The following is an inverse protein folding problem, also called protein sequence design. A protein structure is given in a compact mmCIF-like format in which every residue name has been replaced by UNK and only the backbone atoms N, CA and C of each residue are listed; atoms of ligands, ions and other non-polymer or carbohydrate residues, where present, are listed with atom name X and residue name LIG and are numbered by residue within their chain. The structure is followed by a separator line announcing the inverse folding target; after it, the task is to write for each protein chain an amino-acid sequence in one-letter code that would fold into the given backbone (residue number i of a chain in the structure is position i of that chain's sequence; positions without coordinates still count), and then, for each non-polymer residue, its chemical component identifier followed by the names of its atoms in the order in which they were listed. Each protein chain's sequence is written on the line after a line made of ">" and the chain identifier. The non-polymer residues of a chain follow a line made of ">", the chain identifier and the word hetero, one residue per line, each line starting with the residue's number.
data_IF_685976640648
#
_entry.id   IF_685976640648
#
_cell.length_a   1.000
_cell.length_b   1.000
_cell.length_c   1.000
_cell.angle_alpha   90.00
_cell.angle_beta   90.00
_cell.angle_gamma   90.00
#
_symmetry.space_group_name_H-M   'P 1'
#
loop_
_entity.id
_entity.type
_entity.pdbx_description
1 polymer ?
#
# COMPACT_ATOMS: atom_id res chain seq x y z
N UNK A 1 -27.80 -18.89 -47.01
CA UNK A 1 -27.10 -19.17 -45.63
C UNK A 1 -27.13 -18.00 -45.27
N UNK A 2 -28.43 -17.61 -43.91
CA UNK A 2 -28.30 -16.84 -43.21
C UNK A 2 -27.36 -16.62 -42.00
N UNK A 3 -26.48 -15.75 -41.88
CA UNK A 3 -25.76 -15.36 -40.69
C UNK A 3 -26.66 -14.69 -39.69
N UNK A 4 -27.02 -15.09 -38.75
CA UNK A 4 -27.54 -14.09 -37.41
C UNK A 4 -27.10 -13.57 -36.75
N UNK A 5 -27.10 -12.41 -36.65
CA UNK A 5 -26.28 -11.38 -35.73
C UNK A 5 -26.65 -11.35 -34.60
N UNK A 6 -26.15 -12.06 -33.50
CA UNK A 6 -26.32 -12.17 -32.18
C UNK A 6 -26.21 -10.78 -31.73
N UNK A 7 -26.66 -9.58 -31.43
CA UNK A 7 -26.80 -8.37 -30.77
C UNK A 7 -26.40 -8.43 -29.18
N UNK A 8 -25.50 -8.62 -28.43
CA UNK A 8 -25.20 -8.81 -27.30
C UNK A 8 -25.89 -7.21 -26.61
N UNK A 9 -26.84 -7.76 -26.22
CA UNK A 9 -27.47 -6.81 -25.38
C UNK A 9 -26.48 -6.88 -23.85
N UNK A 10 -25.82 -5.76 -23.79
CA UNK A 10 -25.11 -5.33 -22.38
C UNK A 10 -26.06 -5.39 -21.40
N UNK A 11 -25.56 -6.58 -20.20
CA UNK A 11 -26.05 -6.25 -19.13
C UNK A 11 -25.89 -4.87 -18.70
N UNK A 12 -26.95 -4.28 -17.90
CA UNK A 12 -27.24 -2.99 -17.29
C UNK A 12 -26.84 -2.59 -15.89
N UNK A 13 -26.00 -2.73 -15.23
CA UNK A 13 -25.96 -3.01 -14.04
C UNK A 13 -26.25 -1.69 -13.06
N UNK A 14 -27.46 -1.68 -12.12
CA UNK A 14 -28.53 -0.95 -11.65
C UNK A 14 -27.73 -1.40 -9.77
N UNK A 15 -27.96 -0.62 -8.85
CA UNK A 15 -28.22 0.43 -7.43
C UNK A 15 -29.55 0.72 -6.99
N UNK A 16 -30.54 -0.05 -6.34
CA UNK A 16 -31.33 0.34 -5.11
C UNK A 16 -31.04 0.49 -4.42
N UNK A 17 -31.75 1.62 -3.77
CA UNK A 17 -31.81 2.57 -2.31
C UNK A 17 -33.31 2.06 -1.81
N UNK A 18 -33.46 1.49 -1.36
CA UNK A 18 -34.92 0.47 -0.52
C UNK A 18 -35.32 1.75 0.73
N UNK A 19 -36.54 2.05 0.47
CA UNK A 19 -36.92 3.13 1.47
C UNK A 19 -36.73 2.90 2.78
N UNK A 20 -36.18 1.52 3.21
CA UNK A 20 -35.56 0.60 4.78
C UNK A 20 -33.92 1.42 5.23
N UNK A 21 -33.42 1.73 3.61
CA UNK A 21 -32.12 2.33 3.64
C UNK A 21 -31.28 0.93 3.36
N UNK A 22 -31.88 -0.39 2.92
CA UNK A 22 -31.14 -1.25 2.21
C UNK A 22 -31.01 -1.50 1.20
N UNK A 23 -29.22 -0.93 0.47
CA UNK A 23 -28.71 -0.94 -0.81
C UNK A 23 -28.77 -2.38 -1.23
N UNK A 24 -29.09 -2.37 -2.81
CA UNK A 24 -29.18 -3.54 -3.50
C UNK A 24 -28.81 -3.37 -4.68
N UNK A 25 -28.06 -4.20 -5.12
CA UNK A 25 -27.04 -3.84 -6.63
C UNK A 25 -27.02 -5.38 -7.46
N UNK A 26 -27.05 -5.25 -8.90
CA UNK A 26 -27.46 -6.53 -9.61
C UNK A 26 -27.92 -5.83 -10.70
N UNK A 27 -27.80 -6.94 -11.70
CA UNK A 27 -28.22 -6.72 -13.18
C UNK A 27 -29.89 -6.32 -13.35
N UNK A 28 -30.13 -5.46 -14.26
CA UNK A 28 -31.37 -5.22 -14.57
C UNK A 28 -31.82 -5.93 -15.53
N UNK A 29 -32.72 -6.91 -15.22
CA UNK A 29 -33.59 -7.80 -16.14
C UNK A 29 -34.96 -7.34 -16.96
N UNK A 30 -35.70 -6.48 -15.75
CA UNK A 30 -36.73 -5.33 -16.97
C UNK A 30 -37.26 -4.49 -15.48
N UNK A 31 -37.72 -3.29 -16.13
CA UNK A 31 -38.14 -2.46 -15.18
C UNK A 31 -39.84 -2.00 -15.80
N UNK A 32 -40.61 -1.70 -15.41
CA UNK A 32 -41.77 -1.14 -15.36
C UNK A 32 -42.40 -0.22 -14.16
N UNK A 33 -43.54 0.81 -15.02
CA UNK A 33 -44.27 1.43 -13.48
C UNK A 33 -44.22 1.07 -12.17
N UNK A 34 -44.58 -0.08 -11.84
CA UNK A 34 -44.80 -0.61 -10.28
C UNK A 34 -43.64 -1.97 -10.08
N UNK A 35 -42.90 -2.56 -10.80
CA UNK A 35 -41.73 -3.11 -10.10
C UNK A 35 -40.46 -3.11 -10.98
N UNK A 36 -39.56 -3.43 -10.18
CA UNK A 36 -38.08 -3.79 -10.89
C UNK A 36 -37.49 -5.01 -10.33
N UNK A 37 -37.11 -6.01 -11.51
CA UNK A 37 -36.71 -6.85 -11.38
C UNK A 37 -34.85 -7.10 -11.46
N UNK A 38 -33.97 -7.65 -11.03
CA UNK A 38 -32.96 -7.66 -10.67
C UNK A 38 -32.30 -8.82 -10.48
N UNK A 39 -31.58 -8.99 -11.16
CA UNK A 39 -30.19 -10.48 -11.29
C UNK A 39 -29.39 -10.23 -10.26
N UNK A 40 -29.52 -10.80 -8.89
CA UNK A 40 -28.36 -10.58 -7.64
C UNK A 40 -28.42 -11.83 -7.70
N UNK A 41 -26.53 -12.02 -7.26
CA UNK A 41 -26.09 -13.45 -7.65
C UNK A 41 -26.89 -14.80 -7.90
N UNK A 42 -26.83 -14.44 -9.18
CA UNK A 42 -27.79 -15.07 -10.51
C UNK A 42 -29.13 -15.57 -9.52
N UNK A 43 -30.15 -15.01 -9.16
CA UNK A 43 -31.29 -15.47 -8.76
C UNK A 43 -31.85 -14.01 -8.98
N UNK A 44 -32.93 -13.83 -9.80
CA UNK A 44 -33.73 -13.25 -9.83
C UNK A 44 -34.83 -12.46 -9.38
N UNK A 45 -34.82 -11.24 -8.56
CA UNK A 45 -35.82 -10.50 -7.40
C UNK A 45 -36.07 -9.69 -7.89
N UNK A 46 -37.59 -9.33 -7.39
CA UNK A 46 -38.62 -8.59 -7.69
C UNK A 46 -38.73 -7.72 -6.80
N UNK A 47 -38.54 -6.29 -7.09
CA UNK A 47 -38.69 -5.20 -6.12
C UNK A 47 -39.62 -4.39 -6.53
N UNK A 48 -40.69 -3.93 -5.72
CA UNK A 48 -41.95 -2.90 -5.29
C UNK A 48 -41.17 -1.66 -5.90
N UNK A 49 -41.55 -1.30 -7.04
CA UNK A 49 -41.32 0.76 -7.35
C UNK A 49 -41.39 1.38 -6.22
N UNK A 50 -42.75 1.17 -5.41
CA UNK A 50 -43.20 1.88 -4.19
C UNK A 50 -42.01 1.78 -2.76
N UNK A 51 -41.29 0.58 -2.57
CA UNK A 51 -40.34 0.17 -1.94
C UNK A 51 -39.35 0.90 -2.18
N UNK A 52 -38.93 1.58 -3.38
CA UNK A 52 -37.31 1.67 -3.64
C UNK A 52 -37.55 3.70 -3.64
N UNK A 53 -36.45 3.92 -2.87
CA UNK A 53 -36.09 5.42 -2.78
C UNK A 53 -35.43 6.11 -3.75
N UNK A 54 -34.22 5.51 -4.59
CA UNK A 54 -33.18 5.95 -5.26
C UNK A 54 -33.14 4.53 -6.06
N UNK A 55 -33.03 5.28 -7.91
CA UNK A 55 -32.62 3.85 -8.54
C UNK A 55 -31.64 4.37 -9.40
N UNK A 56 -30.36 4.19 -9.00
CA UNK A 56 -29.09 4.36 -9.74
C UNK A 56 -29.01 3.30 -11.25
N UNK A 57 -28.52 3.60 -12.26
CA UNK A 57 -27.75 2.60 -13.19
C UNK A 57 -26.26 2.57 -12.99
N UNK A 58 -25.67 2.06 -13.11
CA UNK A 58 -24.19 1.84 -12.61
C UNK A 58 -23.32 1.68 -14.06
N UNK A 59 -23.22 2.89 -14.59
CA UNK A 59 -22.27 2.75 -16.17
C UNK A 59 -21.02 2.01 -15.84
N UNK A 60 -21.17 1.30 -17.31
CA UNK A 60 -19.65 0.59 -17.21
C UNK A 60 -18.85 1.49 -17.92
N UNK A 61 -17.11 1.12 -17.13
CA UNK A 61 -15.82 2.39 -17.64
C UNK A 61 -16.38 2.66 -19.00
N UNK A 62 -16.82 1.59 -20.08
CA UNK A 62 -16.96 1.75 -21.49
C UNK A 62 -18.13 2.98 -21.96
N UNK A 63 -19.29 3.15 -21.30
CA UNK A 63 -20.56 3.93 -21.43
C UNK A 63 -20.36 4.80 -20.67
N UNK A 64 -19.30 5.25 -19.77
CA UNK A 64 -19.27 6.34 -18.83
C UNK A 64 -18.13 7.27 -19.83
N UNK A 65 -17.37 6.63 -20.68
CA UNK A 65 -16.06 7.03 -21.10
C UNK A 65 -16.89 7.80 -22.71
N UNK A 66 -17.95 7.38 -23.36
CA UNK A 66 -18.96 7.44 -24.59
C UNK A 66 -19.33 8.33 -24.00
N UNK A 67 -20.13 8.27 -22.80
CA UNK A 67 -20.98 9.87 -22.55
C UNK A 67 -20.04 11.54 -22.42
N UNK A 68 -19.05 10.68 -22.01
CA UNK A 68 -17.66 11.95 -21.50
C UNK A 68 -17.48 12.34 -22.87
N UNK A 69 -17.11 10.97 -23.83
CA UNK A 69 -16.36 11.33 -25.05
C UNK A 69 -17.21 12.77 -25.61
N UNK A 70 -18.77 12.36 -25.90
CA UNK A 70 -19.53 12.90 -27.03
C UNK A 70 -19.66 14.50 -26.28
N UNK A 71 -19.22 14.83 -25.44
CA UNK A 71 -18.69 16.36 -24.68
C UNK A 71 -17.77 17.19 -24.79
N UNK A 72 -16.81 16.36 -25.71
CA UNK A 72 -15.48 17.11 -25.46
C UNK A 72 -15.52 16.85 -27.31
N UNK A 73 -14.81 18.49 -27.52
CA UNK A 73 -14.64 18.57 -28.96
C UNK A 73 -13.23 17.47 -29.27
N UNK A 74 -12.67 17.55 -30.69
CA UNK A 74 -11.95 16.57 -30.93
C UNK A 74 -10.41 17.07 -30.48
N UNK A 75 -10.42 19.03 -30.97
CA UNK A 75 -9.25 19.42 -30.85
C UNK A 75 -9.27 19.69 -29.13
N UNK A 76 -9.90 19.31 -28.09
CA UNK A 76 -9.96 19.54 -27.00
C UNK A 76 -8.75 18.76 -26.04
N UNK A 77 -7.77 19.41 -26.13
CA UNK A 77 -6.14 18.46 -25.73
C UNK A 77 -6.35 18.16 -24.04
N UNK A 78 -6.73 19.40 -23.23
CA UNK A 78 -6.81 18.81 -21.95
C UNK A 78 -8.24 18.29 -21.53
N UNK A 79 -9.07 18.37 -22.00
CA UNK A 79 -10.57 18.14 -21.72
C UNK A 79 -10.42 16.35 -22.41
N UNK A 80 -9.23 15.82 -23.49
CA UNK A 80 -9.90 14.28 -23.60
C UNK A 80 -7.72 13.78 -22.80
N UNK A 81 -7.27 14.34 -22.48
CA UNK A 81 -6.08 14.38 -21.43
C UNK A 81 -6.76 13.60 -20.21
N UNK A 82 -7.44 14.56 -19.82
CA UNK A 82 -7.97 14.35 -18.56
C UNK A 82 -9.49 12.94 -18.85
N UNK A 83 -9.48 12.87 -19.54
CA UNK A 83 -10.57 11.78 -19.86
C UNK A 83 -10.09 10.27 -19.91
N UNK A 84 -8.82 10.19 -20.71
CA UNK A 84 -7.81 9.63 -20.73
C UNK A 84 -7.22 9.36 -19.21
N UNK A 85 -6.98 10.09 -18.40
CA UNK A 85 -6.78 10.03 -17.15
C UNK A 85 -7.42 8.81 -16.19
N UNK A 86 -8.52 9.55 -16.16
CA UNK A 86 -9.71 9.01 -15.81
C UNK A 86 -10.23 7.26 -16.22
N UNK A 87 -9.65 7.43 -17.63
CA UNK A 87 -9.87 6.03 -17.80
C UNK A 87 -8.67 4.84 -17.16
N UNK A 88 -7.82 5.34 -17.36
CA UNK A 88 -6.47 4.66 -16.56
C UNK A 88 -6.75 4.32 -15.13
N UNK A 89 -7.37 5.20 -14.30
CA UNK A 89 -7.71 5.38 -12.90
C UNK A 89 -8.98 4.24 -12.58
N UNK A 90 -9.84 3.96 -14.08
CA UNK A 90 -10.96 2.93 -13.77
C UNK A 90 -10.14 1.46 -14.37
N UNK A 91 -9.24 1.81 -14.49
CA UNK A 91 -8.14 0.14 -15.74
C UNK A 91 -8.98 -0.15 -16.98
N UNK A 92 -9.80 0.77 -17.40
CA UNK A 92 -10.19 0.94 -18.61
C UNK A 92 -8.77 1.21 -19.70
N UNK A 93 -7.53 0.39 -19.87
CA UNK A 93 -6.64 0.25 -20.35
C UNK A 93 -6.69 0.77 -22.06
N UNK A 94 -7.56 -0.44 -22.78
CA UNK A 94 -7.99 -0.28 -24.00
C UNK A 94 -8.08 0.88 -24.49
N UNK A 95 -8.92 1.52 -23.65
CA UNK A 95 -9.74 3.28 -24.24
C UNK A 95 -9.10 3.73 -23.61
N UNK A 96 -8.19 4.09 -22.58
CA UNK A 96 -7.11 4.79 -22.28
C UNK A 96 -5.99 5.14 -23.50
N UNK A 97 -5.68 3.84 -24.03
CA UNK A 97 -4.92 4.04 -25.34
C UNK A 97 -4.98 4.34 -26.45
N UNK A 98 -6.24 4.11 -27.15
CA UNK A 98 -7.02 4.45 -27.82
C UNK A 98 -7.22 6.25 -27.90
N UNK A 99 -7.33 6.81 -27.17
CA UNK A 99 -7.71 7.99 -26.98
C UNK A 99 -6.19 8.77 -26.80
N UNK A 100 -5.32 8.29 -25.99
CA UNK A 100 -3.98 8.90 -26.21
C UNK A 100 -2.93 8.46 -27.04
N UNK A 101 -3.54 7.73 -28.19
CA UNK A 101 -2.74 7.91 -29.33
C UNK A 101 -3.56 8.51 -30.33
N UNK A 102 -4.45 9.31 -30.30
CA UNK A 102 -4.88 9.74 -31.05
C UNK A 102 -4.98 11.36 -31.02
N UNK A 103 -4.72 12.01 -29.36
CA UNK A 103 -3.94 12.42 -28.45
C UNK A 103 -2.65 13.36 -29.24
N UNK A 104 -2.00 11.84 -29.41
CA UNK A 104 -0.41 11.62 -29.59
C UNK A 104 0.22 11.87 -31.06
N UNK A 105 -0.79 11.89 -31.79
CA UNK A 105 -0.80 12.38 -33.32
C UNK A 105 -1.55 13.67 -33.25
N UNK A 106 -2.67 14.61 -33.03
CA UNK A 106 -2.99 15.21 -32.86
C UNK A 106 -2.18 16.55 -32.26
N UNK A 107 -1.46 16.47 -31.10
CA UNK A 107 -1.00 17.28 -30.42
C UNK A 107 0.72 16.66 -30.13
N UNK A 108 1.57 15.99 -31.04
CA UNK A 108 2.97 15.49 -30.92
C UNK A 108 4.18 16.63 -30.24
N UNK A 109 3.90 17.94 -29.48
CA UNK A 109 4.65 18.25 -28.93
C UNK A 109 4.36 17.97 -27.14
N UNK A 110 3.43 17.85 -27.06
CA UNK A 110 2.16 17.16 -25.45
C UNK A 110 3.71 17.01 -24.88
N UNK A 111 4.36 16.69 -24.01
CA UNK A 111 5.14 16.05 -23.46
C UNK A 111 4.68 14.91 -22.32
N UNK A 112 3.41 15.26 -21.91
CA UNK A 112 2.04 14.25 -20.78
C UNK A 112 1.50 13.14 -21.43
N UNK A 113 0.86 13.56 -22.96
CA UNK A 113 0.37 12.72 -23.29
C UNK A 113 1.15 11.31 -23.74
N UNK A 114 2.65 10.98 -24.53
CA UNK A 114 3.43 9.95 -24.67
C UNK A 114 3.75 9.23 -23.40
N UNK A 115 3.93 9.76 -22.43
CA UNK A 115 3.98 9.54 -21.03
C UNK A 115 3.20 9.38 -20.46
N UNK A 116 1.55 9.50 -20.38
CA UNK A 116 0.35 8.72 -20.24
C UNK A 116 0.69 7.41 -21.00
N UNK A 117 0.84 7.63 -22.10
CA UNK A 117 -0.04 6.32 -23.09
C UNK A 117 1.35 5.17 -22.93
N UNK A 118 2.39 5.98 -22.35
CA UNK A 118 3.82 4.36 -22.06
C UNK A 118 3.11 3.64 -20.78
N UNK A 119 2.77 4.36 -20.01
CA UNK A 119 2.36 4.29 -18.64
C UNK A 119 0.62 2.86 -18.78
N UNK A 120 -0.05 3.44 -19.26
CA UNK A 120 -1.06 2.36 -20.11
C UNK A 120 -0.51 1.79 -20.77
N UNK A 121 0.14 1.86 -21.56
CA UNK A 121 0.52 0.44 -22.14
C UNK A 121 1.48 -0.52 -21.71
N UNK A 122 1.64 -0.20 -20.48
CA UNK A 122 2.55 -0.84 -19.31
C UNK A 122 1.39 -1.78 -18.76
N UNK A 123 0.90 -1.07 -18.12
CA UNK A 123 -0.79 -1.63 -17.35
C UNK A 123 -1.52 -2.40 -18.06
N UNK A 124 -1.61 -2.39 -19.42
CA UNK A 124 -2.62 -3.26 -20.07
C UNK A 124 -1.84 -4.08 -19.91
N UNK A 125 -0.53 -4.42 -20.70
CA UNK A 125 0.60 -5.47 -20.83
C UNK A 125 0.38 -6.62 -19.54
N UNK A 126 0.59 -5.89 -18.36
CA UNK A 126 0.45 -6.52 -17.11
C UNK A 126 -1.09 -7.39 -16.99
N UNK A 127 -2.00 -6.35 -17.34
CA UNK A 127 -3.73 -7.15 -17.28
C UNK A 127 -3.52 -8.01 -17.87
N UNK A 128 -3.04 -8.08 -19.53
CA UNK A 128 -3.14 -9.45 -20.16
C UNK A 128 -2.72 -10.56 -20.07
N UNK A 129 -1.10 -10.42 -19.28
CA UNK A 129 -0.40 -11.75 -18.99
C UNK A 129 -0.89 -12.12 -17.71
N UNK A 130 -1.23 -11.54 -16.94
CA UNK A 130 -2.54 -12.15 -16.01
C UNK A 130 -4.03 -12.46 -16.10
N UNK A 131 -4.49 -11.99 -17.65
CA UNK A 131 -5.24 -13.21 -17.92
C UNK A 131 -5.37 -14.32 -18.44
N UNK A 132 -3.86 -14.57 -18.93
CA UNK A 132 -3.06 -15.49 -19.74
C UNK A 132 -3.38 -16.93 -19.07
N UNK A 133 -3.32 -17.08 -17.46
CA UNK A 133 -2.67 -17.99 -16.57
C UNK A 133 -4.36 -19.01 -16.62
N UNK A 134 -4.81 -18.68 -17.75
CA UNK A 134 -6.09 -19.97 -17.43
C UNK A 134 -6.09 -20.68 -18.92
N UNK A 135 -5.56 -21.03 -19.69
CA UNK A 135 -5.35 -21.82 -20.62
C UNK A 135 -4.61 -23.04 -20.59
N UNK A 136 -5.51 -24.38 -20.34
CA UNK A 136 -4.62 -25.43 -20.82
C UNK A 136 -3.60 -26.32 -20.32
N UNK A 137 -3.61 -26.60 -19.18
CA UNK A 137 -2.54 -28.39 -19.10
C UNK A 137 -2.73 -28.92 -20.03
N UNK A 138 -1.48 -28.64 -20.48
CA UNK A 138 -1.19 -30.05 -21.39
C UNK A 138 0.50 -30.65 -21.15
N UNK A 139 0.57 -31.45 -20.36
CA UNK A 139 1.39 -32.18 -20.05
C UNK A 139 2.77 -32.88 -21.08
N UNK A 140 3.91 -32.47 -21.54
CA UNK A 140 4.45 -32.52 -22.43
C UNK A 140 5.73 -33.69 -21.50
N UNK A 141 5.21 -35.28 -21.69
CA UNK A 141 5.92 -36.17 -21.12
C UNK A 141 7.36 -36.10 -21.63
N UNK A 142 8.28 -36.02 -20.91
CA UNK A 142 9.99 -36.33 -21.08
C UNK A 142 10.51 -38.16 -20.81
N UNK A 143 11.06 -38.43 -22.13
CA UNK A 143 11.41 -39.58 -22.02
C UNK A 143 13.09 -39.90 -21.66
N UNK A 144 12.66 -40.98 -20.34
CA UNK A 144 14.10 -41.56 -19.87
C UNK A 144 15.47 -41.83 -21.08
N UNK A 145 16.33 -41.07 -20.06
CA UNK A 145 17.56 -42.24 -20.55
C UNK A 145 18.55 -42.25 -19.65
N UNK A 146 19.23 -43.04 -19.57
CA UNK A 146 20.36 -44.39 -18.49
C UNK A 146 21.57 -43.25 -19.08
N UNK A 147 22.65 -43.01 -17.58
CA UNK A 147 23.75 -43.26 -17.99
C UNK A 147 24.16 -43.44 -16.25
N UNK A 148 24.76 -44.75 -16.15
CA UNK A 148 25.90 -45.46 -15.44
C UNK A 148 26.28 -44.42 -14.07
N UNK A 149 27.28 -45.29 -13.22
CA UNK A 149 27.12 -44.75 -11.97
C UNK A 149 29.06 -44.71 -11.57
N UNK A 150 29.09 -43.90 -10.24
CA UNK A 150 30.26 -44.32 -9.53
C UNK A 150 31.84 -42.98 -9.82
N UNK A 151 32.13 -43.01 -8.44
CA UNK A 151 32.24 -43.33 -7.27
C UNK A 151 32.08 -42.36 -5.81
N UNK A 152 32.16 -43.15 -4.79
CA UNK A 152 31.84 -42.90 -3.99
C UNK A 152 33.27 -42.45 -2.88
N UNK A 153 33.25 -41.39 -2.21
CA UNK A 153 34.21 -40.92 -1.21
C UNK A 153 33.49 -40.90 -0.19
N UNK A 154 34.17 -41.86 1.03
CA UNK A 154 33.64 -42.03 1.92
C UNK A 154 34.17 -41.05 3.29
N UNK A 155 33.80 -39.90 3.94
CA UNK A 155 33.86 -39.50 5.16
C UNK A 155 33.34 -40.12 6.61
N UNK A 156 33.10 -40.48 7.61
CA UNK A 156 32.92 -41.10 8.58
C UNK A 156 33.12 -39.48 9.07
N UNK A 157 32.16 -38.66 10.61
CA UNK A 157 32.13 -38.59 11.44
C UNK A 157 31.02 -37.99 12.06
N UNK A 158 31.01 -38.13 13.78
CA UNK A 158 30.04 -38.06 14.24
C UNK A 158 29.39 -36.74 14.48
N UNK A 159 27.84 -36.19 14.93
CA UNK A 159 28.27 -34.59 15.55
C UNK A 159 28.76 -34.19 16.55
N UNK A 160 29.65 -32.91 15.88
CA UNK A 160 30.23 -32.43 17.28
C UNK A 160 28.93 -31.29 17.76
N UNK A 161 29.00 -30.80 19.16
CA UNK A 161 28.16 -29.79 19.60
C UNK A 161 28.98 -28.16 19.16
N UNK A 162 28.46 -27.25 19.21
CA UNK A 162 28.69 -26.28 18.91
C UNK A 162 29.68 -24.88 19.58
N UNK A 163 30.70 -24.78 18.43
CA UNK A 163 31.98 -24.58 19.71
C UNK A 163 31.57 -23.17 19.94
N UNK A 164 32.43 -22.64 20.80
CA UNK A 164 31.83 -21.14 21.46
C UNK A 164 33.45 -20.26 20.76
N UNK A 165 33.17 -20.13 19.57
CA UNK A 165 33.83 -19.01 19.15
C UNK A 165 32.62 -18.02 18.25
N UNK A 166 31.72 -17.54 18.58
CA UNK A 166 31.06 -15.97 17.84
C UNK A 166 32.18 -14.80 18.57
N UNK A 167 32.70 -13.81 17.88
CA UNK A 167 33.67 -13.13 18.14
C UNK A 167 32.59 -12.02 18.66
N UNK A 168 33.47 -11.50 19.81
CA UNK A 168 32.35 -10.48 20.41
C UNK A 168 32.58 -8.84 19.86
N UNK A 169 31.52 -8.88 18.93
CA UNK A 169 31.42 -7.48 18.68
C UNK A 169 30.89 -6.32 19.47
N UNK A 170 31.50 -5.93 19.88
CA UNK A 170 31.32 -4.79 20.59
C UNK A 170 29.79 -4.07 20.06
N UNK A 171 29.15 -3.64 21.30
CA UNK A 171 28.31 -3.18 21.28
C UNK A 171 27.86 -2.40 20.50
N UNK A 172 27.22 -2.19 19.09
CA UNK A 172 27.09 -0.45 19.07
C UNK A 172 26.61 0.36 19.70
N UNK A 173 27.47 1.86 19.96
CA UNK A 173 26.82 2.78 21.09
C UNK A 173 25.67 3.31 20.39
N UNK A 174 24.20 3.05 20.38
CA UNK A 174 23.54 3.67 20.64
C UNK A 174 23.65 4.90 20.70
N UNK A 175 23.52 6.01 19.97
CA UNK A 175 23.65 7.32 20.42
C UNK A 175 22.59 8.10 21.18
N UNK A 176 23.51 8.09 22.41
CA UNK A 176 22.88 8.60 23.63
C UNK A 176 21.54 9.83 23.59
N UNK A 177 20.49 9.20 24.07
CA UNK A 177 19.14 10.04 24.09
C UNK A 177 18.42 9.78 23.07
N UNK A 178 19.10 8.24 22.21
CA UNK A 178 17.91 7.73 20.91
C UNK A 178 17.27 6.52 21.65
N UNK A 179 15.87 6.63 21.94
CA UNK A 179 14.69 6.00 22.57
C UNK A 179 13.87 4.72 21.34
N UNK A 180 13.47 3.50 21.81
CA UNK A 180 12.94 2.91 20.87
C UNK A 180 11.72 3.13 21.69
N UNK A 181 10.75 2.91 20.38
CA UNK A 181 9.23 3.65 20.62
C UNK A 181 8.54 2.53 21.65
N UNK A 182 7.95 2.77 22.62
CA UNK A 182 6.71 2.11 23.55
C UNK A 182 5.94 1.59 23.09
N UNK A 183 5.29 0.51 23.73
CA UNK A 183 4.46 -0.25 23.31
C UNK A 183 2.94 0.84 22.93
N UNK A 184 2.86 1.52 24.07
CA UNK A 184 1.42 2.58 23.22
C UNK A 184 1.41 3.19 22.55
N UNK A 185 3.10 4.06 21.37
CA UNK A 185 3.38 4.34 20.26
C UNK A 185 3.30 3.32 19.28
N UNK A 186 3.98 1.81 19.49
CA UNK A 186 3.71 1.36 18.84
C UNK A 186 2.09 0.45 18.17
N UNK A 187 1.28 0.78 19.08
CA UNK A 187 -0.19 0.87 18.99
C UNK A 187 -1.04 1.52 18.38
N UNK A 188 -0.57 2.76 18.70
CA UNK A 188 -0.98 4.12 17.46
C UNK A 188 -0.52 3.96 16.21
N UNK A 189 0.61 3.73 15.87
CA UNK A 189 0.94 3.14 14.82
C UNK A 189 0.14 2.40 13.82
N UNK A 190 -0.13 1.02 14.55
CA UNK A 190 -1.42 -0.09 14.11
C UNK A 190 -2.62 1.05 14.18
N UNK A 191 -3.44 1.74 14.85
CA UNK A 191 -4.46 1.85 14.70
C UNK A 191 -4.72 3.00 13.34
N UNK A 192 -3.54 3.94 13.42
CA UNK A 192 -3.68 4.66 11.86
C UNK A 192 -3.75 3.51 10.81
N UNK A 193 -3.13 2.53 10.51
CA UNK A 193 -2.44 1.54 9.93
C UNK A 193 -3.34 0.68 9.49
N UNK A 194 -4.73 0.21 10.43
CA UNK A 194 -5.54 -0.65 10.55
C UNK A 194 -6.29 -0.82 9.50
N UNK A 195 -6.82 -1.90 8.56
CA UNK A 195 -8.39 -1.95 8.04
C UNK A 195 -9.10 -2.67 8.67
N UNK A 196 -10.24 -1.61 8.92
CA UNK A 196 -11.41 -2.18 9.75
C UNK A 196 -12.09 -3.68 9.08
N UNK A 197 -11.97 -3.16 7.49
CA UNK A 197 -12.75 -4.38 7.24
C UNK A 197 -12.30 -6.07 7.45
N UNK A 198 -11.18 -5.87 7.44
CA UNK A 198 -10.83 -7.58 7.71
C UNK A 198 -10.85 -7.50 9.29
N UNK A 199 -12.01 -6.97 10.19
CA UNK A 199 -12.27 -7.17 11.68
C UNK A 199 -11.24 -6.74 12.13
N UNK A 200 -9.91 -6.60 12.95
CA UNK A 200 -9.21 -7.06 13.05
C UNK A 200 -9.62 -6.66 14.79
N UNK A 201 -9.23 -7.55 15.78
CA UNK A 201 -8.68 -7.46 17.16
C UNK A 201 -8.48 -6.77 17.95
N UNK A 202 -9.62 -5.48 18.10
CA UNK A 202 -9.28 -4.35 19.02
C UNK A 202 -9.21 -4.21 20.50
N UNK A 203 -8.66 -3.91 21.38
CA UNK A 203 -8.89 -3.92 22.64
C UNK A 203 -9.09 -2.82 23.21
N UNK A 204 -9.97 -2.00 24.39
CA UNK A 204 -10.19 -0.93 24.93
C UNK A 204 -10.41 -1.08 26.18
N UNK A 205 -10.01 -0.56 27.66
CA UNK A 205 -10.20 -0.31 29.00
C UNK A 205 -11.57 -0.06 28.81
N UNK A 206 -12.28 -0.37 29.74
CA UNK A 206 -13.74 -0.24 29.46
C UNK A 206 -14.07 1.11 30.14
N UNK A 207 -12.99 2.03 30.92
CA UNK A 207 -12.90 3.03 31.48
C UNK A 207 -12.46 3.86 30.60
N UNK A 208 -11.64 4.51 29.02
CA UNK A 208 -11.39 4.45 28.14
C UNK A 208 -13.17 4.61 27.19
N UNK A 209 -13.21 3.73 27.27
CA UNK A 209 -14.91 3.52 26.66
C UNK A 209 -15.66 4.87 27.30
N UNK A 210 -15.92 4.45 28.30
CA UNK A 210 -16.87 5.48 29.27
C UNK A 210 -16.50 6.69 29.44
N UNK A 211 -15.10 7.01 29.11
CA UNK A 211 -15.00 8.46 29.06
C UNK A 211 -15.24 8.82 27.60
N UNK A 212 -14.95 8.25 26.93
CA UNK A 212 -15.00 8.43 25.62
C UNK A 212 -16.42 8.76 25.21
N UNK A 213 -17.60 7.79 25.63
CA UNK A 213 -18.99 7.75 25.45
C UNK A 213 -19.10 9.46 26.20
N UNK A 214 -18.73 9.82 27.70
CA UNK A 214 -18.79 11.17 28.30
C UNK A 214 -18.70 11.90 27.70
N UNK A 215 -17.42 12.26 27.06
CA UNK A 215 -16.61 13.59 26.22
C UNK A 215 -17.18 13.96 25.02
N UNK A 216 -17.69 12.99 24.05
CA UNK A 216 -18.21 12.60 22.77
C UNK A 216 -19.93 12.41 23.11
N UNK A 217 -20.72 13.04 23.86
CA UNK A 217 -21.98 13.03 24.31
C UNK A 217 -22.72 14.01 23.36
N UNK A 218 -23.58 13.71 22.70
CA UNK A 218 -24.38 14.32 21.80
C UNK A 218 -23.77 14.42 20.34
N UNK A 219 -22.75 14.35 20.17
CA UNK A 219 -22.34 14.51 18.60
C UNK A 219 -22.61 13.13 17.44
N UNK A 220 -22.66 13.65 16.86
CA UNK A 220 -23.56 12.39 15.70
C UNK A 220 -22.67 11.46 15.48
N UNK A 221 -23.23 10.07 15.42
CA UNK A 221 -22.88 8.85 15.55
C UNK A 221 -22.73 8.03 16.54
N UNK A 222 -22.70 9.41 17.92
CA UNK A 222 -22.53 8.60 19.18
C UNK A 222 -23.80 8.11 19.90
N UNK A 223 -23.68 7.08 20.83
CA UNK A 223 -24.61 6.52 21.53
C UNK A 223 -24.95 7.58 23.08
N UNK A 224 -26.37 7.92 22.62
CA UNK A 224 -26.86 8.87 23.69
C UNK A 224 -27.63 8.43 24.40
N UNK A 225 -28.85 6.84 24.11
CA UNK A 225 -29.33 6.51 25.08
C UNK A 225 -28.99 5.09 26.04
N UNK A 226 -29.59 4.81 26.85
CA UNK A 226 -28.58 3.74 27.78
C UNK A 226 -28.66 2.45 26.90
N UNK A 227 -30.01 2.73 25.92
CA UNK A 227 -29.82 0.96 25.56
C UNK A 227 -28.76 1.14 24.38
N UNK A 228 -28.34 2.69 23.84
CA UNK A 228 -27.15 2.42 22.77
C UNK A 228 -25.68 2.53 23.44
N UNK A 229 -25.51 3.33 24.48
CA UNK A 229 -24.72 3.14 25.31
C UNK A 229 -24.33 1.72 25.84
N UNK A 230 -25.19 0.98 26.68
CA UNK A 230 -25.14 -0.76 26.66
C UNK A 230 -23.90 -1.43 25.89
N UNK A 231 -25.17 -1.35 24.50
CA UNK A 231 -24.94 -2.02 23.20
C UNK A 231 -23.19 -1.60 22.44
N UNK A 232 -22.83 -0.29 22.90
CA UNK A 232 -21.27 0.43 22.48
C UNK A 232 -21.01 -0.12 23.57
N UNK A 233 -20.63 -0.54 24.61
CA UNK A 233 -19.84 -0.85 25.84
C UNK A 233 -19.42 -2.51 25.91
N UNK A 234 -21.07 -3.22 25.87
CA UNK A 234 -20.81 -5.02 26.06
C UNK A 234 -21.40 -5.28 25.09
N UNK A 235 -21.53 -4.77 23.93
CA UNK A 235 -21.98 -5.92 22.53
C UNK A 235 -20.76 -5.68 21.48
N UNK A 236 -20.85 -4.23 20.85
CA UNK A 236 -19.89 -3.89 20.04
C UNK A 236 -18.91 -5.00 20.00
N UNK A 237 -17.74 -5.02 18.94
CA UNK A 237 -16.53 -5.42 19.14
C UNK A 237 -15.74 -4.37 18.63
N UNK A 238 -14.35 -4.51 19.43
CA UNK A 238 -13.25 -3.12 19.66
C UNK A 238 -12.93 -2.58 17.80
N UNK A 239 -13.15 -3.62 16.96
CA UNK A 239 -12.63 -2.41 15.82
C UNK A 239 -14.21 -1.68 15.42
N UNK A 240 -15.11 -2.37 15.95
CA UNK A 240 -16.94 -1.68 15.61
C UNK A 240 -16.57 0.28 16.45
N UNK A 241 -16.09 -0.30 17.43
CA UNK A 241 -15.58 0.77 18.51
C UNK A 241 -14.81 1.86 18.11
N UNK A 242 -13.67 1.27 17.51
CA UNK A 242 -12.65 2.47 16.93
C UNK A 242 -13.31 3.13 15.43
N UNK A 243 -14.22 2.46 14.59
CA UNK A 243 -14.86 3.03 13.83
C UNK A 243 -15.93 4.11 14.22
N UNK A 244 -16.23 3.67 15.06
CA UNK A 244 -16.97 5.16 15.87
C UNK A 244 -16.33 6.27 16.23
N UNK A 245 -14.99 5.97 16.83
CA UNK A 245 -14.16 6.93 17.21
C UNK A 245 -13.15 7.22 16.14
N UNK A 246 -13.13 6.96 15.02
CA UNK A 246 -12.90 7.72 13.67
C UNK A 246 -13.74 8.67 13.05
N UNK A 247 -15.24 7.68 13.08
CA UNK A 247 -16.06 9.09 12.52
C UNK A 247 -16.10 10.59 13.45
N UNK A 248 -15.91 10.31 14.44
CA UNK A 248 -15.84 11.80 15.42
C UNK A 248 -14.37 12.03 15.93
N UNK A 249 -13.36 11.67 14.89
CA UNK A 249 -11.86 11.67 15.23
C UNK A 249 -11.80 12.27 16.48
N UNK A 250 -12.12 10.99 17.50
CA UNK A 250 -11.45 10.89 18.40
C UNK A 250 -9.82 10.40 18.95
N UNK A 251 -9.05 11.53 18.25
CA UNK A 251 -7.21 10.91 18.23
C UNK A 251 -7.05 11.20 19.98
N UNK A 252 -7.34 11.35 20.65
CA UNK A 252 -6.77 11.49 21.79
C UNK A 252 -7.02 10.07 22.89
N UNK A 253 -8.06 8.80 21.81
CA UNK A 253 -8.57 7.61 22.07
C UNK A 253 -8.07 6.70 21.42
N UNK A 254 -7.11 6.86 20.18
CA UNK A 254 -6.02 6.22 19.46
C UNK A 254 -4.94 5.71 20.53
N UNK A 255 -4.63 6.28 21.14
CA UNK A 255 -3.46 5.34 22.26
C UNK A 255 -4.25 4.82 22.90
N UNK A 256 -5.15 4.83 23.29
CA UNK A 256 -5.98 3.69 24.10
C UNK A 256 -5.98 2.22 23.78
N UNK A 257 -6.79 2.35 22.33
CA UNK A 257 -6.75 0.87 21.22
C UNK A 257 -5.41 0.54 21.38
N UNK A 258 -5.48 -1.01 21.86
CA UNK A 258 -4.57 -2.09 21.86
C UNK A 258 -4.80 -2.73 20.86
N UNK A 259 -4.01 -3.29 19.62
CA UNK A 259 -3.53 -4.12 18.66
C UNK A 259 -2.68 -4.88 18.65
N UNK A 260 -3.76 -6.70 19.34
CA UNK A 260 -2.83 -7.02 19.66
C UNK A 260 -1.63 -8.12 18.30
N UNK A 261 -2.43 -8.12 17.54
CA UNK A 261 -1.77 -8.26 16.08
C UNK A 261 -1.32 -7.34 15.40
N UNK A 262 -0.58 -7.68 13.94
CA UNK A 262 -0.20 -6.74 13.39
C UNK A 262 -1.27 -6.61 12.56
N UNK A 263 -1.15 -5.11 11.88
CA UNK A 263 -2.33 -5.27 10.41
C UNK A 263 -1.23 -5.49 9.48
N UNK A 264 -2.02 -5.96 8.48
CA UNK A 264 -1.33 -6.55 7.31
C UNK A 264 -0.02 -5.54 6.37
N UNK A 265 -0.30 -4.15 6.80
CA UNK A 265 1.47 -3.40 6.15
C UNK A 265 2.20 -3.28 7.13
N UNK A 266 2.36 -3.73 8.61
CA UNK A 266 3.42 -4.18 9.23
C UNK A 266 3.66 -5.53 9.24
N UNK A 267 2.69 -6.68 8.65
CA UNK A 267 3.10 -8.14 8.44
C UNK A 267 3.92 -7.82 7.34
N UNK A 268 3.69 -7.12 6.63
CA UNK A 268 4.51 -6.81 5.14
C UNK A 268 6.15 -6.35 5.44
N UNK A 269 5.56 -5.31 5.98
CA UNK A 269 6.98 -4.27 6.94
C UNK A 269 7.98 -5.20 7.61
N UNK A 270 7.45 -6.31 8.53
CA UNK A 270 8.02 -6.91 9.14
C UNK A 270 9.23 -7.72 7.97
N UNK A 271 8.79 -8.50 7.37
CA UNK A 271 9.34 -9.05 5.93
C UNK A 271 10.43 -7.92 5.28
N UNK A 272 10.08 -6.63 4.54
CA UNK A 272 10.60 -5.75 4.09
C UNK A 272 12.11 -5.23 5.13
N UNK A 273 11.57 -5.29 6.22
CA UNK A 273 12.85 -4.50 7.32
C UNK A 273 14.18 -5.58 7.44
N UNK A 274 13.08 -6.82 7.99
CA UNK A 274 14.47 -8.10 7.30
C UNK A 274 15.59 -8.14 6.60
N UNK A 275 14.51 -8.44 5.20
CA UNK A 275 15.25 -8.85 4.00
C UNK A 275 16.06 -7.75 3.02
N UNK A 276 15.18 -6.49 3.54
CA UNK A 276 16.31 -5.63 2.91
C UNK A 276 16.40 -4.72 3.79
N UNK A 277 16.09 -3.35 5.01
CA UNK A 277 15.96 -2.42 5.45
C UNK A 277 17.38 -3.15 6.10
N UNK A 278 17.58 -3.82 6.93
CA UNK A 278 18.65 -4.64 8.01
C UNK A 278 19.74 -4.79 7.19
N UNK A 279 19.92 -5.62 5.91
CA UNK A 279 20.73 -6.11 5.47
C UNK A 279 21.28 -4.74 4.17
N UNK A 280 20.67 -3.53 4.00
CA UNK A 280 21.19 -2.96 2.73
C UNK A 280 21.17 -1.47 3.50
N UNK A 281 20.56 -1.13 4.14
CA UNK A 281 20.47 0.54 5.19
C UNK A 281 20.91 0.45 6.27
N UNK A 282 20.51 -0.45 7.11
CA UNK A 282 20.86 -0.70 8.81
C UNK A 282 21.91 -0.88 8.75
N UNK A 283 23.17 -1.59 8.38
CA UNK A 283 24.37 -2.38 8.82
C UNK A 283 25.25 -1.24 9.35
N UNK A 284 25.85 -1.75 10.27
CA UNK A 284 26.93 -1.24 11.00
C UNK A 284 27.97 -0.12 10.03
N UNK A 285 28.12 -0.58 8.91
CA UNK A 285 29.00 0.42 8.00
C UNK A 285 27.75 1.57 7.20
N UNK A 286 26.64 1.43 7.15
CA UNK A 286 26.10 2.61 6.69
C UNK A 286 25.20 3.20 7.77
N UNK A 287 23.72 2.97 8.09
CA UNK A 287 22.84 3.84 9.05
C UNK A 287 22.84 3.06 10.49
N UNK A 288 23.11 2.26 10.98
CA UNK A 288 23.22 1.31 12.08
C UNK A 288 24.68 0.81 13.02
N UNK A 289 24.84 1.76 12.77
CA UNK A 289 26.85 1.64 13.17
C UNK A 289 27.28 3.55 13.86
N UNK A 290 28.19 3.70 14.50
CA UNK A 290 28.88 4.78 14.96
C UNK A 290 28.82 5.93 14.29
N UNK A 291 29.03 4.97 12.88
CA UNK A 291 29.53 6.47 11.25
C UNK A 291 27.91 6.59 10.96
N UNK A 292 27.02 6.20 11.50
CA UNK A 292 25.85 6.49 11.03
C UNK A 292 25.44 8.20 10.34
N UNK A 293 25.39 8.59 9.16
CA UNK A 293 25.21 10.24 8.98
C UNK A 293 23.20 10.58 8.56
N UNK A 294 23.27 11.23 9.18
CA UNK A 294 21.79 11.72 8.91
C UNK A 294 20.50 11.02 9.40
N UNK A 295 20.29 9.31 9.10
CA UNK A 295 19.44 9.37 9.94
C UNK A 295 19.96 7.86 10.59
N UNK A 296 19.82 7.04 11.58
CA UNK A 296 20.45 6.15 12.20
C UNK A 296 18.84 4.94 12.08
N UNK A 297 19.43 3.57 12.06
CA UNK A 297 18.63 2.87 12.18
C UNK A 297 18.44 1.92 12.86
N UNK A 298 17.74 0.85 13.97
CA UNK A 298 18.44 0.16 14.84
C UNK A 298 18.44 -1.36 14.61
N UNK A 299 19.70 -2.15 14.27
CA UNK A 299 19.97 -3.61 13.76
C UNK A 299 20.05 -4.28 14.68
N UNK A 300 19.88 -3.87 16.21
CA UNK A 300 20.23 -4.89 17.48
C UNK A 300 20.17 -3.90 18.33
N UNK A 301 19.82 -4.13 19.41
CA UNK A 301 19.71 -3.45 21.17
C UNK A 301 19.34 -3.96 22.14
N UNK A 302 20.33 -4.69 22.73
CA UNK A 302 20.15 -5.01 24.13
C UNK A 302 18.96 -5.17 25.19
N UNK A 303 18.29 -5.89 25.46
CA UNK A 303 16.71 -5.70 26.19
C UNK A 303 15.25 -5.22 25.41
N UNK A 304 16.14 -4.66 23.70
CA UNK A 304 14.91 -4.54 22.78
C UNK A 304 13.89 -5.96 22.61
N UNK A 305 12.61 -6.04 22.49
CA UNK A 305 11.85 -6.70 21.03
C UNK A 305 12.19 -6.72 20.27
N UNK A 306 12.45 -7.68 18.63
CA UNK A 306 11.99 -7.68 17.51
C UNK A 306 11.03 -5.80 17.12
N UNK A 307 9.81 -6.40 17.80
CA UNK A 307 9.00 -5.48 17.18
C UNK A 307 9.24 -3.81 17.63
N UNK A 308 9.86 -3.87 18.69
CA UNK A 308 10.30 -2.62 19.38
C UNK A 308 11.52 -1.74 18.17
N UNK A 309 11.99 -2.54 17.88
CA UNK A 309 13.01 -2.40 16.49
C UNK A 309 12.51 -2.02 15.34
N UNK A 310 11.63 -3.08 15.10
CA UNK A 310 11.02 -2.91 13.69
C UNK A 310 10.16 -1.39 13.39
N UNK A 311 9.06 -1.30 14.36
CA UNK A 311 8.50 -0.38 14.58
C UNK A 311 9.00 0.92 14.65
N UNK A 312 10.41 1.10 15.48
CA UNK A 312 10.73 2.33 15.55
C UNK A 312 11.24 2.37 14.06
N UNK A 313 12.22 1.67 13.76
CA UNK A 313 12.75 1.88 12.48
C UNK A 313 11.43 2.01 10.91
N UNK A 314 10.45 2.04 11.65
CA UNK A 314 9.28 2.02 10.43
C UNK A 314 9.09 4.04 10.85
N UNK A 315 8.92 3.95 12.11
CA UNK A 315 9.11 5.70 12.17
C UNK A 315 9.70 6.40 12.00
N UNK A 316 11.31 5.99 12.01
CA UNK A 316 12.23 6.88 11.58
C UNK A 316 12.25 6.91 10.27
N UNK A 317 12.12 6.12 9.38
CA UNK A 317 11.55 5.56 7.64
C UNK A 317 10.58 7.03 7.33
N UNK A 318 9.44 6.82 8.43
CA UNK A 318 8.15 7.32 7.76
C UNK A 318 8.06 8.63 7.94
N UNK A 319 9.11 9.26 8.61
CA UNK A 319 9.63 10.91 9.45
C UNK A 319 10.24 11.43 8.12
N UNK A 320 11.49 10.57 7.89
CA UNK A 320 12.46 11.18 7.48
C UNK A 320 12.21 11.79 5.77
N UNK A 321 12.71 12.75 5.68
CA UNK A 321 12.75 13.46 4.19
C UNK A 321 14.02 14.12 3.81
N UNK A 322 14.51 14.44 3.23
CA UNK A 322 15.61 15.03 2.27
C UNK A 322 14.96 15.86 1.11
N UNK A 323 15.81 17.12 1.31
CA UNK A 323 15.79 18.20 -0.02
C UNK A 323 16.86 18.19 -0.86
N UNK A 324 16.79 18.18 -1.99
CA UNK A 324 17.55 18.59 -2.95
C UNK A 324 16.69 19.66 -4.02
N UNK A 325 17.48 20.73 -4.24
CA UNK A 325 17.36 21.72 -5.54
C UNK A 325 16.13 22.57 -4.97
N UNK A 326 15.72 22.45 -3.96
CA UNK A 326 14.72 22.84 -2.88
C UNK A 326 13.43 22.02 -3.47
N UNK A 327 13.41 20.68 -3.80
CA UNK A 327 12.41 20.12 -3.34
C UNK A 327 12.58 19.04 -2.52
N UNK A 328 11.58 19.26 -1.28
CA UNK A 328 11.15 17.75 -0.48
C UNK A 328 10.39 16.23 -1.39
N UNK A 329 11.89 15.02 -0.94
CA UNK A 329 11.63 13.66 -1.10
C UNK A 329 11.54 12.87 0.43
N UNK A 330 10.02 12.52 0.66
CA UNK A 330 10.23 11.49 1.74
C UNK A 330 10.69 10.32 1.40
N UNK A 331 11.25 9.66 2.89
CA UNK A 331 11.50 8.29 2.40
C UNK A 331 10.36 7.60 2.12
N UNK A 332 9.48 7.21 2.60
CA UNK A 332 8.04 6.66 2.40
C UNK A 332 7.36 8.01 1.82
N UNK A 333 6.83 8.19 0.80
CA UNK A 333 6.31 8.89 -0.15
C UNK A 333 5.17 8.05 -0.69
N UNK A 334 3.97 8.25 0.55
CA UNK A 334 2.54 7.25 -0.14
C UNK A 334 1.76 7.93 -1.32
N UNK A 335 2.03 9.33 -1.73
CA UNK A 335 1.67 9.54 -3.03
C UNK A 335 2.24 9.55 -4.51
N UNK A 336 3.23 9.52 -3.97
CA UNK A 336 4.53 9.02 -5.36
C UNK A 336 5.31 8.13 -4.92
N UNK A 337 4.88 6.75 -4.81
CA UNK A 337 6.26 5.60 -4.70
C UNK A 337 7.34 5.82 -5.26
N UNK A 338 7.38 5.90 -6.02
CA UNK A 338 8.67 6.07 -6.98
C UNK A 338 9.23 7.04 -6.96
N UNK A 339 8.96 7.58 -6.21
CA UNK A 339 9.88 8.90 -6.10
C UNK A 339 10.42 8.67 -4.30
N UNK A 340 9.64 8.10 -3.71
CA UNK A 340 10.15 7.67 -2.11
C UNK A 340 11.71 7.44 -1.84
N UNK A 341 12.32 8.32 -1.57
CA UNK A 341 13.81 7.45 -1.01
C UNK A 341 14.84 6.24 -0.86
N UNK A 342 13.31 5.51 -0.39
CA UNK A 342 13.72 4.01 0.01
C UNK A 342 13.58 3.68 -1.30
N UNK A 343 13.04 3.92 -2.20
CA UNK A 343 13.20 3.29 -3.63
C UNK A 343 14.78 3.50 -4.60
N UNK A 344 14.69 4.85 -4.13
CA UNK A 344 15.51 5.80 -5.03
C UNK A 344 16.72 5.16 -4.92
N UNK A 345 17.05 5.08 -3.63
CA UNK A 345 18.30 5.05 -2.91
C UNK A 345 18.97 3.44 -2.88
N UNK A 346 17.76 2.95 -3.36
CA UNK A 346 17.79 1.12 -3.98
C UNK A 346 18.75 0.71 -5.31
N UNK A 347 18.50 2.09 -6.18
CA UNK A 347 18.60 1.69 -7.68
C UNK A 347 20.14 2.46 -7.93
N UNK A 348 20.79 2.32 -8.93
CA UNK A 348 21.62 2.86 -9.69
C UNK A 348 21.83 4.57 -9.80
N UNK A 349 22.81 5.43 -9.62
CA UNK A 349 22.70 6.84 -9.20
C UNK A 349 22.26 7.15 -10.43
N UNK A 350 22.53 6.71 -11.64
CA UNK A 350 22.19 7.13 -13.23
C UNK A 350 20.47 6.75 -13.31
N UNK A 351 19.97 6.51 -12.85
CA UNK A 351 18.79 5.84 -12.90
C UNK A 351 17.72 6.52 -12.06
N UNK A 352 17.90 7.39 -11.20
CA UNK A 352 17.72 7.84 -9.93
C UNK A 352 17.42 9.74 -10.36
N UNK A 353 16.43 10.10 -9.64
CA UNK A 353 16.36 11.56 -9.44
C UNK A 353 16.66 11.73 -8.11
N UNK A 354 17.02 11.15 -7.51
CA UNK A 354 17.54 11.68 -5.96
C UNK A 354 19.03 10.01 -5.70
N UNK A 355 19.76 10.28 -5.76
CA UNK A 355 20.81 9.19 -5.50
C UNK A 355 20.92 8.94 -4.48
N UNK A 356 21.35 7.77 -3.50
CA UNK A 356 21.98 8.24 -2.59
C UNK A 356 23.55 8.45 -2.43
N UNK A 357 23.99 9.74 -1.75
CA UNK A 357 24.81 10.08 -1.19
C UNK A 357 26.27 9.34 -1.21
N UNK A 358 27.10 9.38 -1.97
CA UNK A 358 27.88 8.76 -2.21
C UNK A 358 28.79 8.40 -0.56
N UNK A 359 28.38 6.82 -0.18
CA UNK A 359 29.65 6.19 1.05
C UNK A 359 30.05 5.03 0.74
N UNK A 360 31.25 5.01 1.38
CA UNK A 360 32.48 2.88 1.08
C UNK A 360 30.94 2.14 1.15
N UNK A 361 31.13 1.27 0.44
CA UNK A 361 30.34 -0.04 0.45
C UNK A 361 29.04 -0.10 -0.27
N UNK A 362 28.80 1.58 -0.59
CA UNK A 362 27.52 1.78 -0.93
C UNK A 362 27.39 0.58 -2.95
N UNK A 363 26.25 -0.26 -2.38
CA UNK A 363 26.01 -1.38 -3.38
C UNK A 363 24.34 -1.14 -4.00
N UNK A 364 24.16 -1.04 -5.13
CA UNK A 364 22.61 -0.94 -5.65
C UNK A 364 22.03 -2.30 -4.87
N UNK A 365 20.69 -2.04 -4.97
CA UNK A 365 19.94 -3.05 -4.33
C UNK A 365 18.97 -3.58 -5.69
N UNK A 366 18.63 -2.69 -6.29
CA UNK A 366 17.63 -3.19 -7.79
C UNK A 366 18.38 -3.11 -9.12
N UNK A 367 18.80 -3.93 -9.12
CA UNK A 367 19.93 -3.92 -10.74
C UNK A 367 19.61 -3.76 -11.75
N UNK A 368 17.92 -3.75 -12.08
CA UNK A 368 17.15 -3.71 -12.87
C UNK A 368 16.04 -2.69 -12.77
N UNK A 369 16.45 -1.65 -11.99
CA UNK A 369 16.21 -0.49 -11.69
C UNK A 369 14.49 -0.94 -10.76
N UNK A 370 13.08 -0.30 -11.57
CA UNK A 370 12.07 -0.68 -11.19
C UNK A 370 11.42 -1.89 -11.99
N UNK A 371 12.22 -2.29 -12.52
CA UNK A 371 11.72 -3.52 -13.38
C UNK A 371 12.06 -4.69 -12.06
N UNK A 372 12.87 -4.50 -11.18
CA UNK A 372 13.22 -5.42 -9.70
C UNK A 372 12.24 -5.48 -9.36
N UNK A 373 12.07 -6.87 -8.75
CA UNK A 373 10.78 -7.62 -7.95
C UNK A 373 11.20 -7.33 -6.81
N UNK A 374 12.17 -6.34 -6.06
CA UNK A 374 11.94 -6.09 -4.61
C UNK A 374 11.58 -4.60 -4.85
N UNK A 375 12.36 -3.79 -5.51
CA UNK A 375 11.74 -2.90 -6.08
C UNK A 375 9.66 -2.59 -6.32
N UNK A 376 9.24 -3.54 -6.94
CA UNK A 376 7.75 -3.49 -6.72
C UNK A 376 7.67 -4.10 -5.97
N UNK A 377 8.11 -4.76 -4.82
CA UNK A 377 7.24 -5.39 -3.86
C UNK A 377 7.04 -3.88 -2.41
N UNK A 378 8.49 -3.41 -2.56
CA UNK A 378 8.27 -2.34 -1.38
C UNK A 378 7.97 -1.27 -2.38
N UNK A 379 7.50 -0.99 -3.33
CA UNK A 379 6.39 0.11 -3.91
C UNK A 379 4.98 -0.02 -3.87
N UNK A 380 4.67 -1.27 -3.88
CA UNK A 380 3.01 -1.98 -3.70
C UNK A 380 2.75 -1.83 -1.93
N UNK A 381 3.93 -2.31 -1.53
CA UNK A 381 3.64 -1.79 0.26
C UNK A 381 3.63 -1.00 0.34
N UNK A 382 4.27 0.78 -0.15
CA UNK A 382 4.30 1.89 0.76
C UNK A 382 2.66 2.20 -0.25
N UNK A 383 2.22 1.81 -1.44
CA UNK A 383 0.86 2.09 -2.08
C UNK A 383 -0.05 1.28 -0.98
N UNK A 384 -0.21 -0.01 0.25
CA UNK A 384 -1.05 -0.23 0.92
C UNK A 384 -1.23 0.60 2.19
N UNK A 385 -0.20 1.41 2.63
CA UNK A 385 -0.10 2.22 3.62
C UNK A 385 -1.27 3.20 4.09
N UNK A 386 -1.48 3.65 4.76
CA UNK A 386 -2.86 4.74 4.75
C UNK A 386 -2.28 5.95 4.16
N UNK A 387 -3.56 6.63 2.96
CA UNK A 387 -2.94 7.79 2.52
C UNK A 387 -4.16 9.14 3.16
N UNK A 388 -3.81 9.98 3.13
CA UNK A 388 -2.21 10.68 3.41
C UNK A 388 -1.80 10.06 4.69
N UNK A 389 -0.40 10.58 4.96
CA UNK A 389 0.28 9.80 5.80
C UNK A 389 -0.46 10.34 7.19
N UNK A 390 -0.48 10.15 8.17
CA UNK A 390 -1.40 10.44 9.66
C UNK A 390 -0.53 10.78 10.43
N UNK A 391 -0.38 11.87 10.86
CA UNK A 391 0.07 12.54 12.42
C UNK A 391 -0.13 11.35 13.31
N UNK A 392 1.22 10.91 13.65
CA UNK A 392 0.60 10.10 15.07
C UNK A 392 1.03 10.04 16.28
N UNK A 393 1.20 11.60 16.10
CA UNK A 393 1.65 12.35 17.86
C UNK A 393 2.39 11.88 18.63
N UNK A 394 3.59 11.19 18.35
CA UNK A 394 4.91 10.64 18.61
C UNK A 394 5.85 11.91 18.90
N UNK A 395 5.82 12.04 19.76
CA UNK A 395 7.01 13.04 19.98
C UNK A 395 8.22 12.15 20.23
N UNK A 396 9.34 11.84 18.91
CA UNK A 396 10.49 11.41 18.82
C UNK A 396 12.12 12.15 18.84
N UNK A 397 12.38 11.22 19.98
CA UNK A 397 13.73 12.25 19.85
C UNK A 397 15.12 11.19 19.02
N UNK A 398 15.26 11.62 17.94
CA UNK A 398 16.14 11.40 17.16
C UNK A 398 17.56 11.96 17.45
N UNK A 399 18.42 11.28 18.18
CA UNK A 399 19.84 11.63 18.22
C UNK A 399 20.01 12.34 16.97
N UNK A 400 20.08 13.72 16.74
CA UNK A 400 20.72 14.68 15.51
C UNK A 400 22.65 14.29 15.82
N UNK A 401 22.98 12.92 15.49
CA UNK A 401 24.49 13.38 14.33
C UNK A 401 24.17 14.19 13.15
N UNK A 402 24.20 15.38 13.68
CA UNK A 402 24.04 16.38 12.33
C UNK A 402 25.42 15.98 11.75
N UNK A 403 25.24 15.94 10.32
CA UNK A 403 26.25 15.81 9.58
C UNK A 403 27.38 16.97 9.62
N UNK A 404 28.61 16.61 9.97
CA UNK A 404 29.54 18.09 9.04
C UNK A 404 30.22 17.81 8.41
N UNK A 405 29.83 18.23 7.16
CA UNK A 405 30.54 17.90 6.45
C UNK A 405 32.20 18.46 6.43
N UNK A 406 32.71 17.38 6.43
CA UNK A 406 33.91 17.69 6.31
C UNK A 406 34.51 18.36 5.04
N UNK A 407 35.52 19.08 4.84
CA UNK A 407 35.66 19.07 3.12
C UNK A 407 36.16 17.97 2.84
N UNK A 408 36.07 18.00 1.67
CA UNK A 408 36.93 16.53 0.67
C UNK A 408 38.43 17.06 0.67
N UNK A 409 39.28 16.03 1.92
CA UNK A 409 40.70 15.94 2.51
C UNK A 409 41.43 15.84 0.60
N UNK A 410 41.33 16.73 -0.13
CA UNK A 410 42.26 16.76 -1.15
C UNK A 410 44.03 15.91 -0.94
N UNK A 411 43.94 14.90 -1.65
CA UNK A 411 45.38 13.90 -1.41
C UNK A 411 46.60 14.90 -1.95
N UNK A 412 47.43 14.99 -0.64
CA UNK A 412 48.42 15.67 -0.60
C UNK A 412 49.58 15.37 -1.73
N UNK A 413 49.72 16.82 -2.42
CA UNK A 413 51.48 16.30 -3.07
C UNK A 413 52.23 15.69 -2.25
#
# INVERSE_FOLDING_TARGET
>A
MLVTATSSVMATQVQLTLKNGKVISGELVSQNSTTVILKVVGIETRYDRNTIDKFEEILTPTQEYENRRAKLKDDDLEGRYKLASWLYEEEAYNQAEKELISLNKDFPQDTRVPLLLKIVRSKRRLKTDSGSNDRVVTTPTRPKTVVTPAPKITTNNPPTKPSNNEPAYATPLVPEGTELLTQEQIDVLKVYEVNLNYRPRVVFKRSDLEEFLTKYVGKENIPSTRSQRDRFLNRLEGYQQLDIMFKVKAREFYSKAQIPKDPEVFKEFKTLHRTYILNRCATSECHGGDEARGIFLFNRRPGATPDQIVYTNFYILNNYSATKDGQQYDMIDRASPERSLLLQFGMMSQDTVFPHPPVRGLKPAFLRGAEDRQYNTIRRWIQSLFSPTPDYGIDYKVSNTTPVIQPAITPGQ
#
